data_IF_129685174547
#
_entry.id   IF_129685174547
#
_cell.length_a   1.000
_cell.length_b   1.000
_cell.length_c   1.000
_cell.angle_alpha   90.00
_cell.angle_beta   90.00
_cell.angle_gamma   90.00
#
_symmetry.space_group_name_H-M   'P 1'
#
loop_
_entity.id
_entity.type
_entity.pdbx_description
1 polymer ?
#
# COMPACT_ATOMS: atom_id res chain seq x y z
N UNK A 1 72.45 -19.25 -59.11
CA UNK A 1 71.09 -18.15 -59.10
C UNK A 1 71.20 -16.83 -59.64
N UNK A 2 70.80 -16.55 -60.27
CA UNK A 2 70.49 -14.90 -60.10
C UNK A 2 69.53 -14.22 -59.28
N UNK A 3 70.59 -13.01 -58.96
CA UNK A 3 69.54 -12.48 -57.51
C UNK A 3 68.43 -11.60 -58.47
N UNK A 4 67.12 -11.41 -57.62
CA UNK A 4 66.41 -10.48 -58.03
C UNK A 4 66.32 -9.02 -57.39
N UNK A 5 66.77 -8.28 -57.88
CA UNK A 5 66.78 -6.36 -57.24
C UNK A 5 65.54 -6.11 -56.89
N UNK A 6 65.33 -6.23 -55.53
CA UNK A 6 64.14 -6.05 -54.96
C UNK A 6 63.99 -4.39 -54.53
N UNK A 7 62.37 -4.23 -54.86
CA UNK A 7 62.76 -2.18 -54.68
C UNK A 7 61.10 -2.04 -54.13
N UNK A 8 61.35 -0.81 -53.59
CA UNK A 8 59.92 -0.34 -53.04
C UNK A 8 59.53 0.39 -54.31
N UNK A 9 58.27 -0.48 -55.15
CA UNK A 9 57.69 0.42 -56.34
C UNK A 9 55.92 0.10 -56.12
N UNK A 10 55.39 1.23 -55.79
CA UNK A 10 53.70 1.56 -55.27
C UNK A 10 53.18 1.29 -56.71
N UNK A 11 53.12 0.13 -57.22
CA UNK A 11 52.35 0.13 -58.87
C UNK A 11 51.42 -0.71 -58.52
N UNK A 12 49.84 -0.24 -58.68
CA UNK A 12 48.56 -1.33 -58.44
C UNK A 12 48.95 -2.70 -58.82
N UNK A 13 49.22 -3.31 -59.71
CA UNK A 13 50.03 -4.53 -59.84
C UNK A 13 50.63 -5.19 -58.56
N UNK A 14 51.42 -4.56 -57.49
CA UNK A 14 51.66 -5.18 -56.04
C UNK A 14 51.06 -4.97 -54.76
N UNK A 15 49.85 -4.01 -54.86
CA UNK A 15 48.88 -3.64 -53.62
C UNK A 15 48.63 -4.93 -53.35
N UNK A 16 48.93 -4.95 -51.97
CA UNK A 16 48.67 -6.05 -51.03
C UNK A 16 47.40 -5.61 -50.34
N UNK A 17 47.24 -3.99 -49.52
CA UNK A 17 45.81 -3.77 -49.40
C UNK A 17 45.66 -2.45 -49.43
N UNK A 18 44.97 -1.66 -50.08
CA UNK A 18 43.83 -0.61 -50.42
C UNK A 18 44.64 0.45 -48.83
N UNK A 19 44.31 1.42 -49.62
CA UNK A 19 44.22 2.99 -47.52
C UNK A 19 43.02 2.93 -47.34
N UNK A 20 42.53 3.04 -46.78
CA UNK A 20 41.85 2.92 -45.23
C UNK A 20 41.83 4.16 -44.74
N UNK A 21 40.46 4.30 -44.03
CA UNK A 21 40.34 5.59 -43.14
C UNK A 21 41.32 5.46 -42.07
N UNK A 22 42.20 4.89 -41.78
CA UNK A 22 43.11 4.59 -40.34
C UNK A 22 44.44 3.95 -40.69
N UNK A 23 44.53 3.60 -42.66
CA UNK A 23 45.75 3.25 -42.54
C UNK A 23 46.23 2.83 -44.18
N UNK A 24 47.38 3.69 -44.21
CA UNK A 24 47.88 3.85 -45.60
C UNK A 24 47.55 2.37 -46.48
N UNK A 25 48.11 2.50 -47.97
CA UNK A 25 47.58 1.13 -48.88
C UNK A 25 49.54 0.65 -48.28
N UNK A 26 49.22 -0.78 -48.17
CA UNK A 26 50.04 -1.81 -48.27
C UNK A 26 50.75 -2.27 -49.29
N UNK A 27 51.77 -2.01 -49.64
CA UNK A 27 52.52 -2.79 -51.08
C UNK A 27 53.75 -3.77 -51.00
N UNK A 28 53.62 -4.63 -51.77
CA UNK A 28 54.98 -6.00 -51.84
C UNK A 28 55.91 -5.18 -52.49
N UNK A 29 57.22 -5.65 -51.83
CA UNK A 29 58.63 -5.12 -52.74
C UNK A 29 58.75 -6.06 -53.86
N UNK A 30 59.10 -5.23 -55.13
CA UNK A 30 58.91 -6.43 -55.92
C UNK A 30 60.16 -5.83 -57.30
N UNK A 31 60.33 -7.20 -57.88
CA UNK A 31 61.78 -6.77 -58.82
C UNK A 31 61.30 -5.98 -60.18
N UNK A 32 61.64 -4.99 -60.67
CA UNK A 32 60.75 -4.31 -61.79
C UNK A 32 61.02 -4.92 -63.39
N UNK A 33 62.37 -6.32 -63.18
CA UNK A 33 62.58 -6.50 -64.63
C UNK A 33 61.49 -7.65 -64.73
N UNK A 34 61.38 -8.70 -63.99
CA UNK A 34 60.35 -9.94 -63.89
C UNK A 34 59.35 -9.75 -63.38
N UNK A 35 58.81 -9.00 -62.25
CA UNK A 35 57.54 -8.74 -61.89
C UNK A 35 57.56 -9.67 -60.66
N UNK A 36 58.17 -10.01 -60.31
CA UNK A 36 58.78 -11.18 -58.86
C UNK A 36 58.63 -10.18 -57.56
N UNK A 37 57.35 -10.57 -56.92
CA UNK A 37 57.10 -9.80 -55.74
C UNK A 37 57.37 -10.55 -54.46
N UNK A 38 58.22 -10.29 -53.53
CA UNK A 38 58.56 -10.52 -52.06
C UNK A 38 57.67 -10.63 -51.54
N UNK A 39 57.69 -10.84 -50.08
CA UNK A 39 57.27 -11.15 -49.00
C UNK A 39 57.56 -10.22 -47.97
N UNK A 40 58.12 -9.10 -48.12
CA UNK A 40 58.28 -7.95 -47.86
C UNK A 40 57.42 -6.61 -48.33
N UNK A 41 57.20 -5.84 -47.47
CA UNK A 41 56.14 -4.92 -47.46
C UNK A 41 56.69 -3.31 -47.59
N UNK A 42 56.14 -2.13 -47.92
CA UNK A 42 56.08 -0.95 -47.53
C UNK A 42 54.91 -0.45 -47.40
N UNK A 43 54.09 1.22 -46.77
CA UNK A 43 53.38 1.76 -47.10
C UNK A 43 53.92 2.94 -48.30
N UNK A 44 52.50 2.61 -48.56
CA UNK A 44 52.61 4.03 -49.43
C UNK A 44 53.41 5.21 -49.18
N UNK A 45 54.53 5.77 -49.98
CA UNK A 45 55.15 7.17 -49.41
C UNK A 45 54.52 7.93 -50.00
N UNK A 46 53.69 8.03 -50.91
CA UNK A 46 52.93 9.55 -51.86
C UNK A 46 51.30 9.58 -51.29
N UNK A 47 50.79 8.30 -50.96
CA UNK A 47 49.33 8.59 -50.68
C UNK A 47 49.19 8.40 -49.19
N UNK A 48 47.65 8.82 -48.59
CA UNK A 48 47.89 9.21 -47.12
C UNK A 48 47.00 7.84 -46.81
N UNK A 49 46.21 7.95 -45.98
CA UNK A 49 44.55 7.53 -45.19
C UNK A 49 43.77 7.75 -46.58
N UNK A 50 42.87 6.81 -46.75
CA UNK A 50 41.68 7.20 -47.55
C UNK A 50 40.78 7.45 -46.66
N UNK A 51 40.08 9.02 -46.52
CA UNK A 51 39.22 8.99 -45.28
C UNK A 51 37.75 8.49 -45.60
N UNK A 52 37.86 7.93 -47.18
CA UNK A 52 35.90 7.81 -47.14
C UNK A 52 35.79 6.18 -47.36
N UNK A 53 36.74 5.49 -47.13
CA UNK A 53 37.18 3.65 -46.94
C UNK A 53 36.46 3.23 -45.56
N UNK A 54 35.42 3.49 -44.63
CA UNK A 54 35.34 3.04 -43.61
C UNK A 54 34.81 1.61 -43.80
N UNK A 55 34.83 1.08 -42.65
CA UNK A 55 34.19 -0.60 -42.55
C UNK A 55 32.86 -0.43 -41.72
N UNK A 56 31.60 0.66 -41.82
CA UNK A 56 30.40 0.70 -41.31
C UNK A 56 29.92 -0.54 -41.02
N UNK A 57 29.40 -0.34 -39.88
CA UNK A 57 28.50 -1.49 -39.26
C UNK A 57 27.02 -0.54 -38.57
N UNK A 58 25.57 -1.06 -38.79
CA UNK A 58 24.78 -0.91 -38.26
C UNK A 58 24.59 -1.24 -36.61
N UNK A 59 23.53 -0.53 -36.02
CA UNK A 59 23.61 -0.61 -34.48
C UNK A 59 22.10 -0.18 -34.36
N UNK A 60 21.33 -1.52 -33.95
CA UNK A 60 19.81 -0.76 -33.53
C UNK A 60 19.74 0.03 -32.22
N UNK A 61 18.18 1.02 -33.31
CA UNK A 61 18.07 2.04 -31.48
C UNK A 61 18.50 1.46 -30.37
N UNK A 62 18.55 1.80 -28.79
CA UNK A 62 18.27 1.68 -27.54
C UNK A 62 17.03 2.95 -27.24
N UNK A 63 15.91 2.70 -26.60
CA UNK A 63 14.97 3.16 -25.70
C UNK A 63 15.65 4.02 -24.41
N UNK A 64 15.54 5.33 -24.21
CA UNK A 64 16.23 5.62 -23.14
C UNK A 64 15.22 5.14 -21.88
N UNK A 65 15.56 4.90 -20.50
CA UNK A 65 15.34 5.02 -19.66
C UNK A 65 14.71 6.10 -18.27
N UNK A 66 14.56 6.12 -17.27
CA UNK A 66 14.37 6.90 -16.39
C UNK A 66 15.27 6.82 -15.78
N UNK A 67 16.68 6.34 -15.89
CA UNK A 67 17.86 6.86 -15.26
C UNK A 67 18.62 6.20 -16.29
N UNK A 68 18.83 5.84 -17.58
CA UNK A 68 19.95 5.44 -18.74
C UNK A 68 19.48 6.14 -19.70
N UNK A 69 20.52 7.09 -20.33
CA UNK A 69 20.12 7.63 -22.11
C UNK A 69 20.03 6.47 -23.07
N UNK A 70 19.24 6.49 -24.00
CA UNK A 70 19.37 6.13 -24.95
C UNK A 70 19.89 6.31 -26.62
N UNK A 71 19.74 6.26 -27.52
CA UNK A 71 20.40 6.20 -28.81
C UNK A 71 19.25 5.50 -30.31
N UNK A 72 18.95 7.10 -31.15
CA UNK A 72 18.96 6.40 -32.16
C UNK A 72 19.25 5.53 -33.30
N UNK A 73 18.85 4.32 -34.40
CA UNK A 73 19.55 3.37 -34.63
C UNK A 73 20.23 4.31 -35.40
N UNK A 74 21.93 3.72 -35.67
CA UNK A 74 23.33 4.10 -35.89
C UNK A 74 24.24 3.62 -36.85
N UNK A 75 24.82 3.97 -37.50
CA UNK A 75 25.85 3.59 -38.48
C UNK A 75 27.00 4.64 -37.72
N UNK A 76 28.52 3.18 -37.79
CA UNK A 76 29.95 3.89 -37.05
C UNK A 76 30.64 2.59 -37.66
N UNK A 77 32.03 3.61 -37.79
CA UNK A 77 33.31 2.80 -38.51
C UNK A 77 33.49 1.71 -37.79
N UNK A 78 33.97 0.68 -38.09
CA UNK A 78 34.29 -0.70 -37.13
C UNK A 78 35.72 -0.78 -37.60
N UNK A 79 37.09 0.07 -37.49
CA UNK A 79 38.10 0.31 -37.97
C UNK A 79 38.63 0.81 -36.52
N UNK A 80 39.28 0.28 -35.89
CA UNK A 80 40.03 0.94 -34.75
C UNK A 80 40.81 2.46 -34.77
N UNK A 81 40.74 3.78 -34.15
CA UNK A 81 41.23 4.87 -34.16
C UNK A 81 40.49 5.58 -34.91
N UNK A 82 39.16 4.91 -35.55
CA UNK A 82 37.92 6.02 -36.66
C UNK A 82 37.13 6.16 -35.47
N UNK A 83 36.73 7.24 -35.76
CA UNK A 83 35.61 7.92 -34.64
C UNK A 83 34.33 8.08 -35.27
N UNK A 84 34.29 7.79 -36.73
CA UNK A 84 33.06 7.92 -37.54
C UNK A 84 31.79 7.20 -37.27
N UNK A 85 30.84 7.95 -37.07
CA UNK A 85 29.65 7.81 -36.27
C UNK A 85 28.48 8.62 -36.80
N UNK A 86 27.28 8.14 -36.74
CA UNK A 86 25.97 9.03 -37.04
C UNK A 86 25.33 8.81 -35.85
N UNK A 87 25.49 8.25 -34.36
CA UNK A 87 24.82 7.91 -33.48
C UNK A 87 24.30 9.17 -32.28
N UNK A 88 23.37 9.28 -32.53
CA UNK A 88 22.66 10.53 -31.37
C UNK A 88 22.57 9.56 -30.59
N UNK A 89 22.54 10.11 -29.39
CA UNK A 89 22.46 10.06 -28.21
C UNK A 89 20.87 10.68 -27.30
N UNK A 90 20.19 9.71 -27.10
CA UNK A 90 18.85 10.17 -26.23
C UNK A 90 18.79 10.82 -24.82
N UNK A 91 18.45 11.47 -24.56
CA UNK A 91 18.53 11.70 -22.74
C UNK A 91 17.58 10.91 -21.88
N UNK A 92 18.11 9.95 -20.94
CA UNK A 92 17.45 9.47 -20.06
C UNK A 92 15.89 10.50 -19.94
N UNK A 93 14.73 9.64 -19.89
CA UNK A 93 13.45 10.49 -19.70
C UNK A 93 13.41 10.86 -18.03
N UNK A 94 13.88 10.37 -17.03
CA UNK A 94 13.72 10.95 -15.88
C UNK A 94 12.78 10.33 -15.46
N UNK A 95 12.41 10.55 -14.06
CA UNK A 95 11.39 9.88 -13.63
C UNK A 95 9.90 11.43 -12.81
N UNK A 96 8.92 10.54 -13.69
CA UNK A 96 7.73 11.48 -13.70
C UNK A 96 7.24 10.96 -12.33
N UNK A 97 7.27 11.76 -11.34
CA UNK A 97 6.92 11.30 -9.61
C UNK A 97 5.74 12.26 -9.52
N UNK A 98 4.47 11.11 -9.44
CA UNK A 98 3.38 11.50 -8.41
C UNK A 98 3.49 11.14 -7.40
N UNK A 99 2.90 12.44 -6.65
CA UNK A 99 2.99 12.53 -5.18
C UNK A 99 1.97 11.76 -4.60
N UNK A 100 2.25 10.73 -3.51
CA UNK A 100 0.97 10.13 -2.31
C UNK A 100 1.10 10.58 -0.85
N UNK A 101 0.50 11.46 -0.37
CA UNK A 101 0.83 11.98 0.91
C UNK A 101 -0.16 10.65 1.64
N UNK A 102 0.65 11.52 3.12
CA UNK A 102 0.22 9.96 4.41
C UNK A 102 -0.87 9.28 3.83
N UNK A 103 -1.50 8.71 4.41
CA UNK A 103 -2.85 8.22 5.29
C UNK A 103 -2.67 7.13 6.25
N UNK A 104 -2.88 7.70 7.60
CA UNK A 104 -3.58 6.64 8.54
C UNK A 104 -3.65 5.41 8.85
N UNK A 105 -3.62 4.72 9.12
CA UNK A 105 -4.47 3.30 9.06
C UNK A 105 -5.35 2.87 10.21
N UNK A 106 -6.25 1.95 10.19
CA UNK A 106 -7.10 1.85 11.12
C UNK A 106 -7.73 0.63 11.01
N UNK A 107 -8.43 0.32 12.14
CA UNK A 107 -8.82 -1.08 12.00
C UNK A 107 -9.63 -1.58 10.96
N UNK A 108 -10.15 -0.61 9.89
CA UNK A 108 -11.06 -0.90 8.74
C UNK A 108 -10.25 -0.72 7.49
N UNK A 109 -9.08 -0.24 7.45
CA UNK A 109 -8.48 -0.33 5.95
C UNK A 109 -7.31 0.21 6.40
N UNK A 110 -6.16 -0.56 5.90
CA UNK A 110 -4.86 -0.41 5.89
C UNK A 110 -4.31 0.98 5.32
N UNK A 111 -3.20 1.75 6.09
CA UNK A 111 -2.82 3.17 5.39
C UNK A 111 -1.31 3.12 4.73
N UNK A 112 -0.88 3.97 4.57
CA UNK A 112 0.42 3.93 3.92
C UNK A 112 1.15 5.69 4.57
N UNK A 113 2.35 4.77 4.48
CA UNK A 113 3.61 6.22 4.63
C UNK A 113 3.38 7.64 3.30
N UNK A 114 4.07 8.33 3.43
CA UNK A 114 4.10 9.58 2.66
C UNK A 114 5.62 8.98 1.41
N UNK A 115 4.77 8.84 0.32
CA UNK A 115 6.03 8.38 -0.94
C UNK A 115 5.37 9.34 -2.25
N UNK A 116 6.09 8.78 -3.63
CA UNK A 116 6.63 8.93 -4.22
C UNK A 116 6.32 8.01 -5.38
N UNK A 117 5.74 7.95 -6.71
CA UNK A 117 5.20 6.99 -7.71
C UNK A 117 6.04 7.29 -9.01
N UNK A 118 6.59 6.55 -9.54
CA UNK A 118 6.79 7.30 -11.61
C UNK A 118 6.01 6.40 -12.36
N UNK A 119 5.23 6.71 -12.70
CA UNK A 119 4.71 6.25 -14.00
C UNK A 119 5.12 5.83 -15.06
N UNK A 120 6.52 6.08 -15.44
CA UNK A 120 7.28 5.81 -16.48
C UNK A 120 8.17 4.26 -16.24
N UNK A 121 8.00 3.94 -14.92
CA UNK A 121 8.67 2.94 -14.89
C UNK A 121 8.05 1.85 -13.41
N UNK A 122 7.06 2.35 -12.90
CA UNK A 122 6.75 1.43 -11.71
C UNK A 122 7.07 1.53 -10.43
N UNK A 123 7.94 2.18 -10.48
CA UNK A 123 9.10 2.73 -9.48
C UNK A 123 8.29 3.25 -8.21
N UNK A 124 8.62 3.26 -6.35
CA UNK A 124 8.31 3.80 -5.58
C UNK A 124 9.34 4.51 -4.90
N UNK A 125 9.16 5.37 -4.08
CA UNK A 125 10.80 6.12 -3.63
C UNK A 125 9.96 6.86 -2.34
N UNK A 126 11.12 7.71 -1.25
CA UNK A 126 10.76 7.70 -0.33
C UNK A 126 11.14 9.15 -0.10
N UNK A 127 11.43 9.75 -1.19
CA UNK A 127 11.77 11.56 -1.40
C UNK A 127 11.17 11.61 -2.46
N UNK A 128 10.98 13.37 -2.64
CA UNK A 128 10.47 13.47 -4.12
C UNK A 128 11.56 14.17 -5.17
N UNK A 129 13.15 13.63 -4.81
CA UNK A 129 14.49 13.68 -5.16
C UNK A 129 14.46 12.68 -6.08
N UNK A 130 14.09 11.26 -6.04
CA UNK A 130 13.91 9.84 -6.78
C UNK A 130 15.40 8.97 -5.99
N UNK A 131 16.03 9.79 -4.88
CA UNK A 131 17.40 9.31 -4.28
C UNK A 131 17.21 8.01 -3.67
N UNK A 132 15.86 7.40 -3.18
CA UNK A 132 15.50 6.37 -2.44
C UNK A 132 14.43 5.49 -2.83
N UNK A 133 15.11 4.86 -3.69
CA UNK A 133 13.91 3.64 -4.22
C UNK A 133 13.34 2.88 -3.16
N UNK A 134 12.17 2.66 -3.07
CA UNK A 134 11.03 1.31 -2.04
C UNK A 134 10.34 0.98 -2.80
N UNK A 135 9.84 -0.64 -2.45
CA UNK A 135 9.27 -1.43 -2.67
C UNK A 135 7.27 -0.77 -2.73
N UNK A 136 6.79 -1.41 -3.67
CA UNK A 136 4.88 -0.81 -2.86
C UNK A 136 4.57 -1.44 -1.38
N UNK A 137 5.10 -2.90 -1.41
CA UNK A 137 4.86 -3.52 -0.21
C UNK A 137 5.04 -2.70 1.34
N UNK A 138 6.83 -1.40 0.84
CA UNK A 138 7.30 -0.81 2.01
C UNK A 138 6.23 0.60 2.33
N UNK A 139 5.11 0.79 1.16
CA UNK A 139 4.65 2.10 1.25
C UNK A 139 3.63 1.52 2.29
N UNK A 140 3.14 0.46 2.34
CA UNK A 140 1.77 0.04 2.75
C UNK A 140 1.95 0.28 4.57
N UNK A 141 0.88 0.80 5.35
CA UNK A 141 1.29 0.57 6.78
C UNK A 141 -0.10 -0.29 7.28
N UNK A 142 0.20 -1.12 7.97
CA UNK A 142 -0.74 -2.09 8.59
C UNK A 142 -2.29 -2.01 9.59
N UNK A 143 -3.49 -2.40 8.93
CA UNK A 143 -4.37 -2.29 9.85
C UNK A 143 -3.79 -2.09 11.31
N UNK A 144 -4.61 -1.33 12.03
CA UNK A 144 -4.60 -1.49 13.66
C UNK A 144 -5.71 -2.48 14.22
N UNK A 145 -5.00 -3.17 15.24
CA UNK A 145 -6.10 -4.17 16.21
C UNK A 145 -7.39 -3.36 16.59
N UNK A 146 -8.17 -4.39 16.21
CA UNK A 146 -9.55 -3.64 16.11
C UNK A 146 -9.81 -3.79 17.21
N UNK A 147 -11.13 -2.65 17.86
CA UNK A 147 -12.16 -2.38 19.02
C UNK A 147 -13.30 -2.71 18.76
N UNK A 148 -13.98 -2.84 20.21
CA UNK A 148 -15.28 -2.96 20.18
C UNK A 148 -16.10 -1.20 20.24
N UNK A 149 -16.94 -0.53 19.49
CA UNK A 149 -17.43 0.74 19.62
C UNK A 149 -18.54 0.93 20.36
N UNK A 150 -19.31 0.08 20.19
CA UNK A 150 -20.59 -0.53 20.65
C UNK A 150 -21.42 -1.61 21.70
N UNK A 151 -21.83 -1.97 22.26
CA UNK A 151 -22.39 -2.89 23.05
C UNK A 151 -21.17 -3.34 24.59
N UNK A 152 -20.02 -3.21 24.67
CA UNK A 152 -19.41 -3.22 25.88
C UNK A 152 -20.23 -2.31 27.20
N UNK A 153 -19.84 -4.05 28.20
CA UNK A 153 -20.10 -3.60 29.31
C UNK A 153 -21.80 -3.65 29.46
N UNK A 154 -22.26 -3.98 28.30
CA UNK A 154 -23.84 -4.66 28.22
C UNK A 154 -24.18 -5.62 29.71
N UNK A 155 -25.76 -5.73 29.69
CA UNK A 155 -26.42 -6.39 30.77
C UNK A 155 -27.38 -6.98 30.62
N UNK A 156 -28.14 -8.00 30.72
CA UNK A 156 -29.01 -9.22 30.94
C UNK A 156 -29.14 -9.99 31.96
N UNK A 157 -30.49 -10.03 32.16
CA UNK A 157 -31.18 -11.56 33.27
C UNK A 157 -30.96 -12.34 32.52
N UNK A 158 -30.35 -13.17 33.62
CA UNK A 158 -30.61 -14.76 33.26
C UNK A 158 -32.20 -15.64 32.93
N UNK A 159 -32.12 -15.70 31.62
CA UNK A 159 -33.33 -16.40 31.41
C UNK A 159 -34.16 -15.47 30.43
N UNK A 160 -33.55 -14.15 30.07
CA UNK A 160 -34.19 -12.89 29.52
C UNK A 160 -34.45 -12.96 28.07
N UNK A 161 -35.45 -12.89 27.13
CA UNK A 161 -35.33 -13.64 25.75
C UNK A 161 -34.85 -12.19 25.36
N UNK A 162 -33.53 -11.80 25.07
CA UNK A 162 -33.09 -10.75 24.70
C UNK A 162 -31.69 -10.71 24.19
N UNK A 163 -31.44 -10.48 23.22
CA UNK A 163 -30.83 -10.03 21.69
C UNK A 163 -29.62 -9.63 22.13
N UNK A 164 -28.18 -9.50 22.52
CA UNK A 164 -27.18 -8.72 22.72
C UNK A 164 -26.51 -8.20 21.44
N UNK A 165 -26.48 -7.10 20.97
CA UNK A 165 -25.90 -6.17 19.88
C UNK A 165 -24.52 -6.27 20.02
N UNK A 166 -23.29 -5.72 19.75
CA UNK A 166 -21.73 -5.48 19.62
C UNK A 166 -21.35 -5.65 18.05
N UNK A 167 -20.39 -4.07 18.31
CA UNK A 167 -20.15 -3.72 17.00
C UNK A 167 -18.46 -3.32 16.85
N UNK A 168 -17.52 -3.76 16.12
CA UNK A 168 -16.47 -3.72 15.67
C UNK A 168 -16.28 -2.58 14.92
N UNK A 169 -15.29 -2.10 15.15
CA UNK A 169 -14.60 -1.04 14.48
C UNK A 169 -13.76 -1.92 12.69
N UNK A 170 -13.77 -2.65 13.01
CA UNK A 170 -13.21 -3.93 11.47
C UNK A 170 -13.93 -3.86 10.67
N UNK A 171 -13.21 -3.71 9.34
CA UNK A 171 -14.56 -3.82 7.91
C UNK A 171 -15.23 -5.26 8.19
N UNK A 172 -16.31 -4.83 7.93
CA UNK A 172 -17.22 -6.53 7.70
C UNK A 172 -16.57 -7.29 6.30
N UNK A 173 -15.33 -7.15 5.37
CA UNK A 173 -14.79 -8.34 5.01
C UNK A 173 -13.72 -8.80 5.17
N UNK A 174 -13.53 -8.26 6.93
CA UNK A 174 -12.06 -8.69 7.57
C UNK A 174 -12.46 -9.85 8.30
N UNK A 175 -14.15 -10.17 9.11
CA UNK A 175 -14.62 -10.62 9.31
C UNK A 175 -14.31 -12.24 9.80
N UNK A 176 -14.28 -12.56 10.77
CA UNK A 176 -13.55 -14.48 10.14
C UNK A 176 -14.75 -15.11 11.04
N UNK A 177 -14.77 -14.75 12.51
CA UNK A 177 -15.98 -15.52 13.72
C UNK A 177 -15.55 -15.09 14.77
N UNK A 178 -17.08 -15.12 15.42
CA UNK A 178 -17.34 -14.76 16.68
C UNK A 178 -16.67 -15.53 17.82
N UNK A 179 -16.29 -15.54 18.99
CA UNK A 179 -16.05 -16.21 20.18
C UNK A 179 -16.78 -15.47 21.25
N UNK A 180 -16.68 -16.83 22.40
CA UNK A 180 -17.52 -16.21 24.07
C UNK A 180 -16.31 -17.00 24.69
N UNK A 181 -16.09 -16.16 25.50
CA UNK A 181 -14.74 -16.38 26.79
C UNK A 181 -13.77 -17.38 26.23
N UNK A 182 -13.03 -16.96 24.92
CA UNK A 182 -12.11 -17.45 24.55
C UNK A 182 -12.43 -18.70 23.58
N UNK A 183 -13.72 -19.22 23.21
CA UNK A 183 -14.04 -20.02 22.42
C UNK A 183 -14.59 -19.83 20.79
N UNK A 184 -14.53 -20.11 19.96
CA UNK A 184 -15.40 -20.50 18.34
C UNK A 184 -17.04 -20.45 18.99
N UNK A 185 -17.52 -19.42 18.82
CA UNK A 185 -19.50 -19.71 18.95
C UNK A 185 -19.87 -20.31 17.78
N UNK A 186 -20.76 -21.10 17.12
CA UNK A 186 -21.30 -21.75 16.17
C UNK A 186 -22.34 -20.74 15.78
N UNK A 187 -22.20 -20.16 14.10
CA UNK A 187 -23.01 -19.67 13.96
C UNK A 187 -24.35 -19.10 13.97
N UNK A 188 -25.16 -21.17 14.39
CA UNK A 188 -26.83 -20.64 14.71
C UNK A 188 -26.57 -20.03 15.58
N UNK A 189 -25.83 -19.78 16.57
CA UNK A 189 -26.26 -18.76 17.71
C UNK A 189 -26.07 -16.87 17.71
N UNK A 190 -25.95 -16.68 16.51
CA UNK A 190 -25.35 -15.12 16.25
C UNK A 190 -26.01 -14.64 15.06
N UNK A 191 -25.59 -13.71 14.66
CA UNK A 191 -25.94 -12.99 13.13
C UNK A 191 -25.18 -11.71 13.18
N UNK A 192 -24.50 -11.71 11.65
CA UNK A 192 -23.65 -10.91 11.35
C UNK A 192 -24.57 -9.86 10.54
N UNK A 193 -24.08 -8.41 10.61
CA UNK A 193 -24.51 -6.93 9.35
C UNK A 193 -23.03 -6.69 8.95
N UNK A 194 -23.31 -6.06 7.60
CA UNK A 194 -22.60 -5.34 6.95
C UNK A 194 -22.96 -3.50 7.46
N UNK A 195 -22.25 -2.62 7.19
CA UNK A 195 -21.94 -1.52 7.54
C UNK A 195 -20.41 -1.79 8.94
N UNK A 196 -20.27 -1.13 9.75
CA UNK A 196 -19.22 -1.46 10.97
C UNK A 196 -19.65 -2.62 11.02
N UNK A 197 -18.53 -3.72 11.73
CA UNK A 197 -18.65 -4.97 12.04
C UNK A 197 -19.88 -5.53 13.05
N UNK A 198 -21.03 -5.83 12.81
CA UNK A 198 -21.88 -5.93 13.98
C UNK A 198 -22.26 -6.92 14.06
N UNK A 199 -22.06 -7.57 15.16
CA UNK A 199 -22.48 -8.58 15.51
C UNK A 199 -23.74 -8.71 16.52
N UNK A 200 -25.00 -9.55 16.56
CA UNK A 200 -25.70 -10.34 17.04
C UNK A 200 -25.85 -11.21 17.74
N UNK A 201 -26.00 -10.92 19.11
CA UNK A 201 -25.99 -12.78 19.97
C UNK A 201 -27.84 -13.28 19.56
N UNK A 202 -28.18 -14.06 19.76
CA UNK A 202 -29.87 -14.71 18.99
C UNK A 202 -29.78 -14.87 20.12
N UNK A 203 -31.24 -13.97 21.03
CA UNK A 203 -32.24 -14.40 22.21
C UNK A 203 -32.19 -16.13 22.47
N UNK A 204 -32.80 -16.60 21.75
CA UNK A 204 -32.72 -17.77 21.86
C UNK A 204 -31.17 -18.34 22.79
N UNK A 205 -29.64 -17.92 21.83
CA UNK A 205 -28.71 -18.47 23.18
C UNK A 205 -28.08 -17.75 23.95
N UNK A 206 -29.19 -16.51 24.15
CA UNK A 206 -28.63 -15.59 25.52
C UNK A 206 -29.26 -15.92 26.60
N UNK A 207 -30.50 -16.36 26.16
CA UNK A 207 -31.54 -17.19 27.64
C UNK A 207 -30.50 -18.33 27.76
N UNK A 208 -29.55 -18.97 27.39
CA UNK A 208 -28.85 -20.29 27.96
C UNK A 208 -27.68 -19.97 28.56
N UNK A 209 -27.32 -18.79 28.31
CA UNK A 209 -26.06 -18.62 29.48
C UNK A 209 -25.89 -18.42 31.11
N UNK A 210 -24.92 -19.04 31.57
CA UNK A 210 -24.67 -18.83 33.08
C UNK A 210 -25.09 -17.70 33.33
N UNK A 211 -25.34 -17.18 35.25
CA UNK A 211 -25.23 -15.99 35.87
C UNK A 211 -23.98 -15.45 35.90
N UNK A 212 -23.35 -14.62 35.40
CA UNK A 212 -21.62 -14.37 35.42
C UNK A 212 -21.26 -12.92 34.53
N UNK A 213 -20.26 -12.68 34.28
CA UNK A 213 -19.42 -12.07 33.87
C UNK A 213 -18.68 -12.84 32.28
N UNK A 214 -19.44 -12.57 30.97
CA UNK A 214 -19.11 -13.31 30.25
C UNK A 214 -18.11 -11.98 28.88
N UNK A 215 -17.05 -12.66 28.09
CA UNK A 215 -16.69 -12.10 27.09
C UNK A 215 -16.39 -12.46 25.64
N UNK A 216 -17.43 -11.04 24.75
CA UNK A 216 -17.26 -11.46 23.62
C UNK A 216 -15.87 -10.99 22.84
N UNK A 217 -15.34 -12.02 21.55
CA UNK A 217 -14.39 -11.87 20.94
C UNK A 217 -15.12 -11.80 19.32
N UNK A 218 -14.51 -10.46 18.67
CA UNK A 218 -15.07 -10.30 17.45
C UNK A 218 -13.97 -10.59 16.53
N UNK A 219 -13.72 -11.88 16.18
CA UNK A 219 -12.17 -12.11 15.60
C UNK A 219 -12.23 -11.73 14.08
N UNK A 220 -11.02 -10.56 13.50
CA UNK A 220 -10.89 -10.29 12.39
C UNK A 220 -9.39 -10.70 11.68
N UNK A 221 -9.20 -10.36 10.41
CA UNK A 221 -7.68 -10.59 9.62
C UNK A 221 -6.96 -9.67 10.64
N UNK A 222 -6.65 -8.61 11.15
CA UNK A 222 -6.19 -7.85 12.10
C UNK A 222 -5.91 -8.00 13.11
N UNK A 223 -6.80 -8.76 13.98
CA UNK A 223 -6.65 -8.98 15.10
C UNK A 223 -8.79 -9.50 15.81
N UNK A 224 -8.42 -9.51 17.15
CA UNK A 224 -9.62 -9.73 17.95
C UNK A 224 -10.40 -8.42 18.71
N UNK A 225 -11.63 -7.91 18.75
CA UNK A 225 -12.31 -7.05 19.29
C UNK A 225 -12.82 -7.78 20.41
N UNK A 226 -12.74 -7.05 21.48
CA UNK A 226 -13.40 -7.97 23.07
C UNK A 226 -13.96 -6.89 23.45
N UNK A 227 -15.39 -7.46 24.01
CA UNK A 227 -15.98 -6.78 24.70
C UNK A 227 -16.64 -7.48 25.94
N UNK A 228 -16.60 -6.93 27.00
CA UNK A 228 -17.48 -7.73 28.30
C UNK A 228 -19.10 -7.66 28.49
N UNK A 229 -19.77 -8.50 29.10
CA UNK A 229 -21.31 -8.07 29.03
C UNK A 229 -21.24 -8.97 30.66
N UNK A 230 -22.15 -8.91 31.25
CA UNK A 230 -22.80 -9.53 32.20
C UNK A 230 -24.49 -10.12 32.75
N UNK A 231 -24.23 -11.37 32.43
CA UNK A 231 -26.00 -11.90 32.74
C UNK A 231 -25.85 -12.44 34.75
N UNK A 232 -26.75 -11.10 34.91
CA UNK A 232 -27.19 -10.64 36.03
C UNK A 232 -28.02 -12.21 36.51
N UNK A 233 -27.47 -12.81 37.63
CA UNK A 233 -28.85 -13.91 38.44
C UNK A 233 -30.14 -13.36 38.48
N UNK A 234 -31.14 -13.83 38.01
CA UNK A 234 -32.89 -13.41 38.36
C UNK A 234 -32.67 -13.83 39.73
N UNK A 235 -33.07 -12.75 40.49
CA UNK A 235 -33.18 -12.92 42.02
C UNK A 235 -34.34 -13.82 41.90
N UNK A 236 -34.38 -14.67 43.15
CA UNK A 236 -35.40 -15.37 43.14
C UNK A 236 -36.61 -14.94 44.28
N UNK A 237 -37.51 -13.87 43.44
CA UNK A 237 -39.51 -13.49 44.42
C UNK A 237 -39.31 -14.51 45.21
N UNK A 238 -38.79 -14.56 46.36
CA UNK A 238 -39.83 -15.28 47.43
C UNK A 238 -41.09 -15.38 47.75
N UNK A 239 -41.85 -15.98 47.08
CA UNK A 239 -43.27 -16.11 47.38
C UNK A 239 -43.44 -16.57 48.39
N UNK A 240 -44.21 -15.39 49.28
CA UNK A 240 -44.66 -15.55 50.45
C UNK A 240 -45.99 -16.41 50.23
N UNK A 241 -46.29 -17.83 50.00
CA UNK A 241 -47.73 -18.30 49.64
C UNK A 241 -48.33 -17.86 51.49
N UNK A 242 -49.57 -17.10 51.13
CA UNK A 242 -50.60 -16.98 51.70
C UNK A 242 -51.95 -18.11 52.10
N UNK A 243 -51.71 -18.53 53.20
CA UNK A 243 -52.53 -19.42 54.21
C UNK A 243 -52.92 -19.30 55.64
N UNK A 244 -54.03 -18.72 55.68
CA UNK A 244 -54.56 -18.76 56.69
C UNK A 244 -56.32 -18.36 56.80
N UNK A 245 -57.35 -19.60 57.65
CA UNK A 245 -57.99 -19.07 58.59
C UNK A 245 -57.24 -19.79 59.99
N UNK A 246 -57.36 -18.95 61.04
CA UNK A 246 -58.06 -18.35 61.35
C UNK A 246 -57.90 -17.99 63.07
N UNK A 247 -57.78 -16.36 63.91
CA UNK A 247 -58.53 -15.56 63.60
C UNK A 247 -57.99 -13.71 64.17
N UNK A 248 -58.30 -13.03 65.29
CA UNK A 248 -58.63 -13.23 66.72
C UNK A 248 -58.52 -12.02 66.84
N UNK A 249 -59.56 -11.35 67.02
CA UNK A 249 -60.44 -10.20 67.42
C UNK A 249 -59.59 -8.92 68.15
N UNK A 250 -59.92 -7.52 67.51
CA UNK A 250 -59.93 -6.68 67.95
C UNK A 250 -58.57 -5.62 68.76
N UNK A 251 -58.58 -4.49 67.70
CA UNK A 251 -57.18 -3.53 68.41
C UNK A 251 -57.84 -1.95 68.96
N UNK A 252 -57.32 -1.20 69.46
CA UNK A 252 -56.93 0.04 68.18
C UNK A 252 -55.54 0.87 68.62
N UNK A 253 -54.72 0.91 67.61
CA UNK A 253 -53.82 2.13 66.85
C UNK A 253 -53.59 3.51 67.93
N UNK A 254 -52.35 3.10 68.40
CA UNK A 254 -51.09 3.96 67.60
C UNK A 254 -50.12 3.94 66.80
N UNK A 255 -49.78 5.06 65.55
CA UNK A 255 -49.81 6.28 65.67
C UNK A 255 -48.47 6.90 65.51
N UNK A 256 -47.99 7.71 64.84
CA UNK A 256 -48.00 7.77 63.11
C UNK A 256 -46.99 8.43 62.52
N UNK A 257 -47.18 8.22 60.80
CA UNK A 257 -46.51 8.89 60.03
C UNK A 257 -44.49 9.40 60.14
N UNK A 258 -44.22 9.39 58.87
CA UNK A 258 -43.55 10.64 58.55
C UNK A 258 -41.97 9.51 57.98
N UNK A 259 -41.02 9.79 57.40
CA UNK A 259 -41.16 11.44 56.32
C UNK A 259 -40.97 10.56 55.02
N UNK A 260 -41.61 11.20 53.83
CA UNK A 260 -41.69 11.22 52.72
C UNK A 260 -41.11 12.66 52.08
N UNK A 261 -40.72 13.97 53.03
CA UNK A 261 -40.78 15.30 52.55
C UNK A 261 -39.04 15.28 52.57
N UNK A 262 -38.23 14.49 52.58
CA UNK A 262 -36.81 14.17 53.08
C UNK A 262 -36.40 14.00 51.70
N UNK A 263 -37.11 14.06 50.49
CA UNK A 263 -36.61 13.83 49.10
C UNK A 263 -37.07 15.34 48.46
N UNK A 264 -37.96 16.00 48.84
CA UNK A 264 -38.39 17.77 47.93
C UNK A 264 -37.69 18.93 48.24
N UNK A 265 -36.86 18.57 49.22
CA UNK A 265 -36.31 19.90 49.86
C UNK A 265 -34.70 20.17 49.28
N UNK A 266 -34.37 20.02 48.26
CA UNK A 266 -33.13 19.57 47.54
C UNK A 266 -33.42 19.94 46.22
N UNK A 267 -33.61 20.95 45.39
CA UNK A 267 -33.21 21.35 44.40
C UNK A 267 -33.90 22.60 43.74
N UNK A 268 -34.14 23.47 44.08
CA UNK A 268 -34.40 24.93 43.31
C UNK A 268 -34.04 26.16 43.99
N UNK A 269 -32.55 26.34 42.94
CA UNK A 269 -31.95 27.62 43.30
C UNK A 269 -31.15 28.04 41.99
N UNK A 270 -31.11 29.24 41.72
CA UNK A 270 -31.60 29.91 40.61
C UNK A 270 -32.04 29.00 38.91
N UNK A 271 -32.84 29.61 38.46
CA UNK A 271 -32.98 30.83 38.03
C UNK A 271 -32.49 31.35 36.25
N UNK A 272 -33.07 31.69 35.45
CA UNK A 272 -34.61 32.10 35.14
C UNK A 272 -34.03 33.07 33.99
N UNK A 273 -34.73 32.80 33.14
CA UNK A 273 -34.52 33.98 32.12
C UNK A 273 -35.52 33.20 30.53
N UNK A 274 -36.73 34.16 30.45
CA UNK A 274 -36.83 34.34 29.28
C UNK A 274 -36.44 33.47 27.57
N UNK A 275 -37.74 33.24 27.75
CA UNK A 275 -38.23 33.71 25.70
C UNK A 275 -37.16 34.09 24.94
N UNK A 276 -37.25 33.10 24.19
CA UNK A 276 -36.80 33.76 22.38
C UNK A 276 -36.53 32.54 21.35
N UNK A 277 -37.27 32.83 20.25
CA UNK A 277 -37.70 32.28 19.36
C UNK A 277 -36.86 33.10 18.26
N UNK A 278 -35.77 32.39 17.56
CA UNK A 278 -35.71 32.86 15.94
C UNK A 278 -35.02 32.09 14.77
N UNK A 279 -35.10 31.33 14.03
CA UNK A 279 -34.94 30.78 12.70
C UNK A 279 -33.96 32.05 11.96
N UNK A 280 -32.56 31.41 12.27
CA UNK A 280 -31.95 32.22 11.21
C UNK A 280 -31.02 31.69 9.76
N UNK A 281 -31.85 31.27 8.96
CA UNK A 281 -31.10 30.52 7.71
C UNK A 281 -30.52 31.60 6.81
N UNK A 282 -29.25 31.89 6.73
CA UNK A 282 -28.55 33.20 5.80
C UNK A 282 -27.73 32.40 5.15
N UNK A 283 -27.97 31.66 3.87
CA UNK A 283 -27.32 31.54 2.41
C UNK A 283 -25.70 31.65 2.29
N UNK A 284 -25.23 31.08 2.08
CA UNK A 284 -23.79 31.26 1.22
C UNK A 284 -24.14 32.48 0.36
N UNK A 285 -23.06 33.08 0.05
CA UNK A 285 -22.75 34.31 -1.02
C UNK A 285 -21.46 33.46 -1.91
N UNK A 286 -21.62 33.50 -3.25
CA UNK A 286 -20.96 33.44 -4.53
C UNK A 286 -20.51 34.89 -4.45
N UNK A 287 -18.86 35.36 -5.00
CA UNK A 287 -17.63 36.12 -5.33
C UNK A 287 -16.27 35.66 -4.76
N UNK A 288 -15.47 35.65 -5.76
CA UNK A 288 -15.77 36.05 -7.22
C UNK A 288 -15.08 35.13 -8.30
#
# INVERSE_FOLDING_TARGET
MAGHMIVENPMPEFLKSEATCVSRAVYCKSCPFCRYTSTDTFLDPYNGIDPNNHAIAQYPAKAPTCTEAGWEAYEACTREGCHDSTKVELPALGHALVHHEAKASTAAEAGNIEYWYCDNCGKYFSDAADTKEIKEADTVVAKLDPSIIAGDGATVMQGEHKALSFTSDAAFADFIRVELDGKTLNEKNYTVKDGSTIVTLNADYVVKLSAGAHTLGIVSQSGTATAKFTVSKKEAETTATTDKPASSTKSPQSGDTSNLALWIALLFVSGGADVGTTVVSRKKKYHR
#
